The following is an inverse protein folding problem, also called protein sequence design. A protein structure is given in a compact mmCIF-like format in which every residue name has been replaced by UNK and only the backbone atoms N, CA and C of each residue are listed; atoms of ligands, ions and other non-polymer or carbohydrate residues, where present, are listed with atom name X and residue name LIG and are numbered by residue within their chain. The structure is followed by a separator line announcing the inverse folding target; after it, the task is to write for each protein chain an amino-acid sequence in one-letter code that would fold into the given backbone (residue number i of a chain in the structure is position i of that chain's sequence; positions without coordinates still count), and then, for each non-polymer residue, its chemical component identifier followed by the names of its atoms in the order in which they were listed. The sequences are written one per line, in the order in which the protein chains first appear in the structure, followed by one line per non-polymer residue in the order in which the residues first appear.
data_IF_012769135841
#
_entry.id   IF_012769135841
#
_cell.length_a   1.000
_cell.length_b   1.000
_cell.length_c   1.000
_cell.angle_alpha   90.00
_cell.angle_beta   90.00
_cell.angle_gamma   90.00
#
_symmetry.space_group_name_H-M   'P 1'
#
loop_
_entity.id
_entity.type
_entity.pdbx_description
1 polymer ?
#
# COMPACT_ATOMS: atom_id res chain seq x y z
N UNK A 1 27.95 -68.12 32.49
CA UNK A 1 29.07 -67.29 31.95
C UNK A 1 28.11 -66.76 30.45
N UNK A 2 28.35 -65.86 29.98
CA UNK A 2 27.87 -64.96 28.66
C UNK A 2 28.49 -65.86 27.47
N UNK A 3 27.60 -66.58 26.79
CA UNK A 3 27.98 -66.49 25.23
C UNK A 3 29.29 -65.88 24.95
N UNK A 4 29.81 -64.86 25.23
CA UNK A 4 31.00 -64.51 24.27
C UNK A 4 32.31 -64.50 25.17
N UNK A 5 31.90 -64.89 26.55
CA UNK A 5 33.13 -65.81 27.56
C UNK A 5 32.93 -67.02 26.99
N UNK A 6 32.64 -67.91 26.55
CA UNK A 6 32.34 -69.14 26.35
C UNK A 6 32.79 -69.23 24.75
N UNK A 7 32.29 -68.30 24.26
CA UNK A 7 33.14 -68.55 23.22
C UNK A 7 34.93 -67.90 22.55
N UNK A 8 34.93 -66.73 23.43
CA UNK A 8 36.32 -66.58 23.53
C UNK A 8 37.71 -67.32 24.05
N UNK A 9 36.91 -68.13 25.51
CA UNK A 9 37.69 -69.54 25.91
C UNK A 9 37.74 -70.27 24.67
N UNK A 10 37.20 -70.93 23.97
CA UNK A 10 36.99 -72.09 22.94
C UNK A 10 37.93 -71.25 21.51
N UNK A 11 37.88 -69.80 21.45
CA UNK A 11 39.04 -69.70 20.60
C UNK A 11 39.98 -69.55 21.20
N UNK A 12 40.60 -69.56 22.46
CA UNK A 12 41.90 -69.46 22.74
C UNK A 12 42.56 -70.50 23.02
N UNK A 13 41.70 -71.29 23.39
CA UNK A 13 41.95 -73.13 23.44
C UNK A 13 42.18 -73.45 21.98
N UNK A 14 41.54 -73.20 21.12
CA UNK A 14 42.25 -73.29 19.37
C UNK A 14 43.25 -72.68 18.86
N UNK A 15 43.46 -71.70 19.59
CA UNK A 15 44.88 -70.82 18.87
C UNK A 15 46.02 -71.71 20.10
N UNK A 16 45.50 -72.86 21.18
CA UNK A 16 46.89 -73.40 21.57
C UNK A 16 46.72 -72.71 23.22
N UNK A 17 46.33 -71.43 23.74
CA UNK A 17 46.49 -70.69 24.68
C UNK A 17 46.15 -71.47 25.88
N UNK A 18 47.24 -70.76 26.79
CA UNK A 18 46.58 -71.95 27.87
C UNK A 18 46.86 -71.15 29.70
N UNK A 19 46.24 -71.71 30.96
CA UNK A 19 46.79 -70.77 31.80
C UNK A 19 46.71 -69.12 31.76
N UNK A 20 47.75 -69.11 32.18
CA UNK A 20 48.18 -67.49 32.12
C UNK A 20 47.34 -66.64 30.68
N UNK A 21 48.19 -67.36 29.09
CA UNK A 21 47.79 -66.74 28.29
C UNK A 21 46.28 -66.68 27.62
N UNK A 22 45.89 -67.35 28.36
CA UNK A 22 44.30 -67.68 27.48
C UNK A 22 43.96 -66.53 28.65
N UNK A 23 43.93 -66.17 29.59
CA UNK A 23 43.62 -64.90 30.66
C UNK A 23 44.38 -63.75 29.79
N UNK A 24 45.13 -63.30 29.61
CA UNK A 24 45.50 -62.58 28.94
C UNK A 24 45.00 -61.83 27.34
N UNK A 25 44.64 -62.86 26.74
CA UNK A 25 44.17 -62.92 25.51
C UNK A 25 42.23 -62.25 25.85
N UNK A 26 41.79 -63.60 26.29
CA UNK A 26 40.27 -62.89 26.99
C UNK A 26 40.37 -61.49 27.45
N UNK A 27 41.02 -60.85 28.02
CA UNK A 27 41.15 -59.89 28.57
C UNK A 27 41.66 -58.49 27.62
N UNK A 28 42.32 -58.92 26.94
CA UNK A 28 42.30 -58.08 25.54
C UNK A 28 41.53 -57.56 24.60
N UNK A 29 40.89 -59.42 23.93
CA UNK A 29 39.54 -58.61 23.38
C UNK A 29 38.25 -58.49 24.11
N UNK A 30 38.44 -58.33 25.69
CA UNK A 30 37.08 -57.74 26.25
C UNK A 30 37.99 -56.27 25.70
N UNK A 31 38.69 -55.80 26.28
CA UNK A 31 39.67 -54.43 26.46
C UNK A 31 39.27 -53.80 24.50
N UNK A 32 39.54 -54.70 23.73
CA UNK A 32 39.05 -54.13 22.80
C UNK A 32 37.61 -54.13 22.02
N UNK A 33 36.98 -55.09 22.44
CA UNK A 33 35.06 -54.63 22.56
C UNK A 33 35.05 -53.43 23.61
N UNK A 34 34.83 -53.32 24.27
CA UNK A 34 34.59 -52.15 25.11
C UNK A 34 35.28 -51.09 24.76
N UNK A 35 36.12 -50.81 23.84
CA UNK A 35 36.76 -49.86 22.87
C UNK A 35 35.92 -49.26 22.13
N UNK A 36 35.53 -50.51 21.18
CA UNK A 36 34.51 -50.54 20.49
C UNK A 36 33.07 -49.88 20.24
N UNK A 37 32.44 -50.89 21.50
CA UNK A 37 31.34 -50.59 22.22
C UNK A 37 31.35 -48.97 22.56
N UNK A 38 32.53 -47.98 23.32
CA UNK A 38 32.78 -47.02 23.53
C UNK A 38 32.75 -45.67 22.37
N UNK A 39 33.69 -45.99 21.16
CA UNK A 39 33.36 -45.40 19.95
C UNK A 39 31.99 -45.30 19.23
N UNK A 40 31.04 -46.93 18.93
CA UNK A 40 30.44 -46.78 18.64
C UNK A 40 29.15 -45.85 19.25
N UNK A 41 28.52 -45.82 20.87
CA UNK A 41 28.22 -45.40 21.56
C UNK A 41 28.63 -43.38 20.98
N UNK A 42 30.04 -42.99 20.87
CA UNK A 42 30.24 -41.84 20.54
C UNK A 42 29.79 -41.70 19.41
N UNK A 43 29.95 -42.09 18.20
CA UNK A 43 29.12 -42.01 16.76
C UNK A 43 27.80 -41.61 16.69
N UNK A 44 27.17 -42.68 17.34
CA UNK A 44 25.73 -42.94 17.55
C UNK A 44 25.38 -40.95 18.36
N UNK A 45 26.09 -40.81 19.29
CA UNK A 45 26.19 -39.53 20.03
C UNK A 45 26.38 -38.27 19.37
N UNK A 46 27.55 -37.90 18.47
CA UNK A 46 27.26 -37.24 17.23
C UNK A 46 26.59 -37.09 16.22
N UNK A 47 26.20 -37.94 15.88
CA UNK A 47 24.97 -38.05 15.03
C UNK A 47 23.96 -37.61 15.06
N UNK A 48 23.61 -38.12 16.14
CA UNK A 48 21.89 -37.59 17.16
C UNK A 48 22.37 -36.03 17.18
N UNK A 49 23.23 -35.32 17.59
CA UNK A 49 23.69 -33.93 17.90
C UNK A 49 23.48 -33.45 16.51
N UNK A 50 24.62 -33.60 16.01
CA UNK A 50 24.58 -33.18 14.09
C UNK A 50 22.68 -33.29 13.46
N UNK A 51 21.94 -33.93 13.80
CA UNK A 51 20.95 -34.45 13.28
C UNK A 51 19.72 -32.88 14.14
N UNK A 52 20.08 -32.93 15.96
CA UNK A 52 19.38 -32.22 16.03
C UNK A 52 19.57 -30.61 15.53
N UNK A 53 20.83 -30.04 15.70
CA UNK A 53 20.91 -29.05 15.18
C UNK A 53 20.79 -28.42 13.87
N UNK A 54 20.47 -29.63 12.77
CA UNK A 54 20.32 -29.14 11.77
C UNK A 54 18.46 -29.46 11.68
N UNK A 55 17.92 -29.72 12.74
CA UNK A 55 16.23 -29.49 12.66
C UNK A 55 16.16 -28.39 13.27
N UNK A 56 16.96 -27.79 14.33
CA UNK A 56 16.65 -26.16 14.58
C UNK A 56 17.03 -25.38 13.48
N UNK A 57 18.12 -25.30 12.80
CA UNK A 57 17.99 -24.76 11.70
C UNK A 57 16.88 -24.82 10.85
N UNK A 58 16.58 -25.43 10.11
CA UNK A 58 15.01 -25.71 9.63
C UNK A 58 14.02 -24.99 10.34
N UNK A 59 13.94 -25.18 11.41
CA UNK A 59 12.65 -24.54 12.27
C UNK A 59 12.65 -23.37 12.38
N UNK A 60 14.30 -22.72 12.19
CA UNK A 60 14.62 -21.30 12.53
C UNK A 60 13.98 -20.59 10.71
N UNK A 61 14.90 -21.04 9.78
CA UNK A 61 14.52 -20.76 8.46
C UNK A 61 12.69 -20.73 7.95
N UNK A 62 12.22 -21.56 8.63
CA UNK A 62 10.72 -21.84 8.11
C UNK A 62 10.00 -20.34 9.08
N UNK A 63 10.73 -20.00 10.31
CA UNK A 63 10.13 -18.95 11.06
C UNK A 63 10.76 -17.76 10.64
N UNK A 64 11.80 -17.56 10.23
CA UNK A 64 11.78 -16.60 9.50
C UNK A 64 11.12 -16.30 8.48
N UNK A 65 11.18 -17.02 7.22
CA UNK A 65 10.37 -16.98 5.90
C UNK A 65 8.48 -17.08 6.29
N UNK A 66 8.00 -17.07 7.09
CA UNK A 66 6.73 -16.87 7.46
C UNK A 66 6.95 -15.22 7.88
N UNK A 67 7.85 -15.14 8.83
CA UNK A 67 7.88 -13.65 9.55
C UNK A 67 7.87 -12.36 8.20
N UNK A 68 8.61 -13.30 7.64
CA UNK A 68 8.97 -12.31 6.36
C UNK A 68 7.55 -11.69 5.14
N UNK A 69 7.16 -13.43 4.73
CA UNK A 69 5.68 -13.48 4.09
C UNK A 69 4.28 -12.22 4.88
N UNK A 70 4.68 -12.46 6.41
CA UNK A 70 3.51 -11.72 7.29
C UNK A 70 3.73 -10.28 6.64
N UNK A 71 5.59 -10.10 6.80
CA UNK A 71 5.67 -8.48 6.85
C UNK A 71 5.15 -7.92 5.40
N UNK A 72 5.70 -8.33 4.59
CA UNK A 72 5.52 -8.05 3.20
C UNK A 72 3.70 -8.26 3.12
N UNK A 73 2.89 -9.02 3.52
CA UNK A 73 1.72 -9.14 2.77
C UNK A 73 0.99 -7.52 3.72
N UNK A 74 1.44 -7.20 5.03
CA UNK A 74 1.16 -6.13 5.98
C UNK A 74 1.42 -5.18 4.92
N UNK A 75 2.55 -4.62 4.61
CA UNK A 75 3.18 -3.57 3.36
C UNK A 75 2.23 -3.47 2.49
N UNK A 76 1.95 -4.65 1.91
CA UNK A 76 0.72 -4.66 0.55
C UNK A 76 -0.30 -4.05 0.96
N UNK A 77 -0.76 -4.38 2.08
CA UNK A 77 -2.35 -3.98 2.68
C UNK A 77 -2.50 -2.46 2.90
N UNK A 78 -1.03 -1.94 3.82
CA UNK A 78 -0.79 -0.57 4.37
C UNK A 78 -0.71 0.25 3.21
N UNK A 79 -0.19 0.11 1.77
CA UNK A 79 0.07 0.64 0.61
C UNK A 79 -1.63 0.40 -0.31
N UNK A 80 -1.89 -0.06 -0.23
CA UNK A 80 -3.24 -0.56 -0.54
C UNK A 80 -4.24 0.88 0.07
N UNK A 81 -4.49 0.62 1.32
CA UNK A 81 -5.31 1.54 2.10
C UNK A 81 -4.81 2.68 1.84
N UNK A 82 -3.30 3.60 1.65
CA UNK A 82 -3.19 4.49 1.53
C UNK A 82 -3.39 4.84 -0.13
N UNK A 83 -3.53 4.19 -0.89
CA UNK A 83 -4.17 4.72 -2.40
C UNK A 83 -5.31 4.69 -2.02
N UNK A 84 -6.43 3.87 -1.39
CA UNK A 84 -7.76 4.27 -1.61
C UNK A 84 -7.55 5.18 -0.33
N UNK A 85 -7.27 5.38 0.28
CA UNK A 85 -7.57 6.91 1.32
C UNK A 85 -7.42 8.49 -0.15
N UNK A 86 -5.84 8.30 -0.57
CA UNK A 86 -5.97 9.22 -1.11
C UNK A 86 -6.88 9.37 -2.67
N UNK A 87 -7.43 8.29 -3.45
CA UNK A 87 -8.65 8.96 -4.45
C UNK A 87 -9.26 8.85 -3.80
N UNK A 88 -10.35 8.83 -2.53
CA UNK A 88 -11.03 9.20 -1.88
C UNK A 88 -10.90 10.36 -1.43
N UNK A 89 -9.66 11.54 -1.26
CA UNK A 89 -9.56 12.66 -0.99
C UNK A 89 -9.44 13.60 -2.51
N UNK A 90 -8.68 12.75 -3.27
CA UNK A 90 -8.30 13.93 -4.56
C UNK A 90 -10.41 13.50 -5.29
N UNK A 91 -11.07 12.85 -5.26
CA UNK A 91 -12.25 12.53 -5.70
C UNK A 91 -13.56 13.64 -4.83
N UNK A 92 -13.10 14.07 -3.47
CA UNK A 92 -13.39 14.72 -2.63
C UNK A 92 -13.38 16.13 -2.88
N UNK A 93 -12.01 16.75 -3.26
CA UNK A 93 -11.47 17.70 -3.61
C UNK A 93 -11.91 17.94 -4.95
N UNK A 94 -11.92 17.07 -5.95
CA UNK A 94 -12.98 17.56 -6.91
C UNK A 94 -14.28 17.71 -7.16
N UNK A 95 -14.88 17.28 -6.08
CA UNK A 95 -16.45 17.58 -6.23
C UNK A 95 -16.61 19.17 -5.29
N UNK A 96 -15.68 19.56 -4.19
CA UNK A 96 -15.80 20.03 -3.68
C UNK A 96 -15.57 22.12 -4.65
N UNK A 97 -14.83 21.42 -5.82
CA UNK A 97 -14.38 22.84 -6.45
C UNK A 97 -15.70 22.08 -8.03
N UNK A 98 -15.96 21.59 -8.46
CA UNK A 98 -17.33 21.39 -9.21
C UNK A 98 -18.67 22.12 -8.15
N UNK A 99 -18.96 22.32 -7.08
CA UNK A 99 -19.58 22.65 -5.73
C UNK A 99 -19.46 24.09 -5.85
N UNK A 100 -18.33 24.46 -5.76
CA UNK A 100 -17.65 25.96 -6.12
C UNK A 100 -18.22 26.94 -7.42
N UNK A 101 -17.92 26.08 -8.42
CA UNK A 101 -17.86 25.87 -9.56
C UNK A 101 -18.95 26.54 -9.77
N UNK A 102 -20.43 26.14 -9.15
CA UNK A 102 -21.53 25.94 -9.69
C UNK A 102 -22.36 26.92 -8.81
N UNK A 103 -21.82 27.55 -7.69
CA UNK A 103 -22.20 28.32 -6.46
C UNK A 103 -21.92 29.46 -7.14
N UNK A 104 -20.74 29.88 -8.15
CA UNK A 104 -20.37 31.17 -8.36
C UNK A 104 -21.20 31.25 -9.83
N UNK A 105 -21.48 30.15 -10.61
CA UNK A 105 -22.41 30.41 -11.39
C UNK A 105 -23.77 31.29 -11.25
N UNK A 106 -24.25 30.45 -10.41
CA UNK A 106 -25.27 30.63 -9.82
C UNK A 106 -25.56 32.13 -8.97
N UNK A 107 -24.56 32.95 -8.38
CA UNK A 107 -24.32 34.19 -7.75
C UNK A 107 -24.46 35.37 -9.42
N UNK A 108 -23.44 34.88 -10.02
CA UNK A 108 -23.42 35.05 -11.59
C UNK A 108 -25.16 35.46 -11.88
N UNK A 109 -25.65 34.62 -12.55
CA UNK A 109 -26.80 34.26 -13.16
C UNK A 109 -28.11 35.36 -12.02
N UNK A 110 -27.58 35.17 -10.76
CA UNK A 110 -28.93 36.16 -9.86
C UNK A 110 -28.57 37.61 -10.19
N UNK A 111 -26.92 37.89 -10.24
CA UNK A 111 -26.73 39.05 -10.34
C UNK A 111 -26.87 39.80 -11.60
N UNK A 112 -26.92 38.87 -12.97
CA UNK A 112 -27.55 39.83 -14.24
C UNK A 112 -28.82 39.79 -14.18
N UNK A 113 -29.72 38.67 -13.52
CA UNK A 113 -31.21 39.01 -13.37
C UNK A 113 -31.56 39.84 -12.64
N UNK A 114 -31.03 40.76 -11.67
CA UNK A 114 -31.30 41.64 -10.63
C UNK A 114 -30.74 43.06 -11.29
N UNK A 115 -29.70 42.67 -12.42
CA UNK A 115 -29.30 44.32 -13.15
C UNK A 115 -30.43 44.21 -14.26
N UNK A 116 -30.85 43.23 -14.83
CA UNK A 116 -31.88 42.97 -16.22
C UNK A 116 -33.21 44.10 -15.82
N UNK A 117 -33.73 44.04 -14.05
CA UNK A 117 -34.62 44.02 -13.25
C UNK A 117 -34.47 45.88 -13.32
N UNK A 118 -33.19 45.77 -13.05
CA UNK A 118 -33.40 47.29 -13.22
C UNK A 118 -32.97 48.40 -13.88
N UNK A 119 -32.46 47.71 -14.87
CA UNK A 119 -32.48 48.42 -15.95
C UNK A 119 -34.00 48.30 -16.64
N UNK A 120 -35.09 47.52 -16.62
CA UNK A 120 -36.27 47.61 -16.89
C UNK A 120 -37.26 48.54 -16.63
N UNK A 121 -36.96 49.30 -15.33
CA UNK A 121 -37.00 50.16 -14.33
C UNK A 121 -37.06 51.50 -14.53
N UNK A 122 -35.31 51.64 -15.23
CA UNK A 122 -34.83 52.96 -15.67
C UNK A 122 -35.56 53.31 -17.69
N UNK A 123 -35.59 52.03 -17.98
CA UNK A 123 -36.40 52.46 -19.23
C UNK A 123 -38.34 53.07 -19.13
N UNK A 124 -38.62 52.02 -18.22
CA UNK A 124 -39.63 52.60 -18.12
C UNK A 124 -39.81 54.35 -17.14
N UNK A 125 -38.71 54.67 -16.03
CA UNK A 125 -39.13 56.15 -15.86
C UNK A 125 -38.34 57.11 -16.80
N UNK A 126 -37.21 56.71 -17.69
CA UNK A 126 -36.96 57.50 -18.98
C UNK A 126 -37.86 57.74 -20.37
N UNK A 127 -39.18 56.99 -20.16
CA UNK A 127 -40.10 57.59 -20.96
C UNK A 127 -40.58 58.34 -20.77
N UNK A 128 -41.21 58.56 -19.59
CA UNK A 128 -41.86 59.31 -18.43
C UNK A 128 -41.70 60.64 -18.70
N UNK A 129 -40.24 61.24 -18.90
CA UNK A 129 -39.92 62.64 -18.74
C UNK A 129 -40.32 62.87 -20.70
N UNK A 130 -40.08 61.77 -21.33
CA UNK A 130 -39.97 62.92 -22.97
C UNK A 130 -41.76 62.74 -22.93
N UNK A 131 -42.50 62.30 -22.50
CA UNK A 131 -43.83 62.29 -22.69
C UNK A 131 -43.95 63.71 -22.05
N UNK A 132 -43.50 64.38 -21.32
CA UNK A 132 -43.73 65.80 -20.16
C UNK A 132 -43.28 66.75 -20.95
N UNK A 133 -41.99 66.89 -22.56
CA UNK A 133 -42.29 67.69 -23.50
C UNK A 133 -43.36 68.15 -24.00
N UNK A 134 -43.32 69.22 -24.24
CA UNK A 134 -44.35 69.91 -24.94
C UNK A 134 -44.06 69.95 -26.58
N UNK A 135 -44.94 69.56 -27.35
CA UNK A 135 -44.99 69.34 -28.79
C UNK A 135 -45.06 70.87 -29.38
N UNK A 136 -43.75 71.59 -28.91
CA UNK A 136 -43.46 72.93 -30.34
C UNK A 136 -43.73 72.20 -31.39
N UNK A 137 -45.11 72.41 -32.16
CA UNK A 137 -45.14 72.81 -33.57
C UNK A 137 -44.00 73.43 -34.57
N UNK A 138 -43.38 73.24 -34.96
CA UNK A 138 -42.70 73.77 -36.01
C UNK A 138 -43.34 74.41 -37.22
N UNK A 139 -43.26 75.86 -37.67
CA UNK A 139 -43.65 75.87 -38.79
C UNK A 139 -44.61 75.68 -39.77
N UNK A 140 -45.97 76.95 -39.26
CA UNK A 140 -47.01 77.04 -40.27
C UNK A 140 -46.48 78.72 -40.82
N UNK A 141 -45.77 78.19 -42.03
CA UNK A 141 -46.69 78.84 -43.25
C UNK A 141 -46.96 80.62 -43.37
N UNK A 142 -45.84 81.63 -43.52
CA UNK A 142 -46.17 82.71 -43.25
C UNK A 142 -45.83 82.94 -45.23
N UNK A 143 -47.05 82.79 -45.62
CA UNK A 143 -47.30 83.91 -46.66
C UNK A 143 -46.71 84.74 -48.02
N UNK A 144 -45.97 84.62 -48.33
CA UNK A 144 -45.42 85.90 -49.63
C UNK A 144 -46.30 87.19 -49.23
N UNK A 145 -45.69 88.34 -48.99
CA UNK A 145 -45.74 89.49 -50.35
C UNK A 145 -44.40 90.10 -50.61
N UNK A 146 -44.52 90.99 -51.81
CA UNK A 146 -43.45 91.86 -52.30
C UNK A 146 -42.68 92.65 -51.52
N UNK A 147 -41.08 92.94 -52.13
CA UNK A 147 -41.21 93.96 -52.19
C UNK A 147 -39.88 94.06 -53.56
N UNK A 148 -40.05 94.56 -54.73
CA UNK A 148 -39.37 95.02 -55.65
C UNK A 148 -38.58 96.27 -55.35
N UNK A 149 -37.08 96.22 -56.33
CA UNK A 149 -36.50 97.36 -56.44
C UNK A 149 -35.31 97.60 -55.66
N UNK A 150 -34.31 97.59 -55.92
CA UNK A 150 -33.25 98.79 -56.53
C UNK A 150 -31.93 98.33 -57.07
N UNK A 151 -31.37 98.12 -58.64
CA UNK A 151 -30.92 98.99 -59.02
C UNK A 151 -30.05 99.74 -58.53
N UNK A 152 -28.57 99.66 -58.38
CA UNK A 152 -27.93 99.48 -60.01
C UNK A 152 -26.76 98.94 -59.64
#
# INVERSE_FOLDING_TARGET
MSELTARLVKLGRDLGLEGPELRAFMKEERDREEKREAQERQEKKEAQERQEKKEAQERQEKKEAQERQEKEKKEAQERQEMKEAQERQEKREEQERKDKLELEKLKLQTEIENAKSLHSKKDSSTNDWIAKIPRMNPFSEAKGDTMDAFLF
#
